data_IF_532565690645
#
_entry.id   IF_532565690645
#
_cell.length_a   1.000
_cell.length_b   1.000
_cell.length_c   1.000
_cell.angle_alpha   90.00
_cell.angle_beta   90.00
_cell.angle_gamma   90.00
#
_symmetry.space_group_name_H-M   'P 1'
#
loop_
_entity.id
_entity.type
_entity.pdbx_description
1 polymer ?
#
# COMPACT_ATOMS: atom_id res chain seq x y z
N UNK A 1 -5.51 16.95 -16.77
CA UNK A 1 -6.67 16.42 -16.60
C UNK A 1 -6.64 15.59 -15.34
N UNK A 2 -8.13 15.17 -14.63
CA UNK A 2 -8.29 14.19 -13.88
C UNK A 2 -7.95 12.98 -14.51
N UNK A 3 -8.65 12.28 -15.67
CA UNK A 3 -7.80 10.95 -15.97
C UNK A 3 -6.89 10.91 -16.22
N UNK A 4 -5.71 11.75 -16.41
CA UNK A 4 -4.21 11.88 -16.48
C UNK A 4 -3.50 11.46 -14.84
N UNK A 5 -3.96 12.22 -14.17
CA UNK A 5 -4.01 11.95 -12.77
C UNK A 5 -4.03 10.67 -11.90
N UNK A 6 -5.27 9.87 -12.44
CA UNK A 6 -5.42 8.51 -12.08
C UNK A 6 -4.85 7.62 -12.60
N UNK A 7 -4.32 7.75 -14.01
CA UNK A 7 -4.05 6.59 -14.71
C UNK A 7 -2.44 6.98 -14.59
N UNK A 8 -1.72 8.26 -14.04
CA UNK A 8 -0.30 8.45 -14.07
C UNK A 8 0.08 7.34 -12.22
N UNK A 9 -1.12 7.79 -11.62
CA UNK A 9 -1.00 7.04 -10.33
C UNK A 9 -1.19 5.48 -10.34
N UNK A 10 -2.11 5.03 -11.41
CA UNK A 10 -2.03 3.74 -11.56
C UNK A 10 -0.82 2.86 -12.09
N UNK A 11 -0.09 3.84 -12.78
CA UNK A 11 1.11 3.46 -13.42
C UNK A 11 1.97 3.58 -12.03
N UNK A 12 2.18 4.29 -11.71
CA UNK A 12 3.18 4.36 -10.12
C UNK A 12 2.99 3.21 -8.98
N UNK A 13 1.29 3.01 -9.27
CA UNK A 13 1.07 1.65 -8.06
C UNK A 13 1.52 0.36 -8.72
N UNK A 14 1.10 0.46 -9.80
CA UNK A 14 1.70 -1.21 -10.31
C UNK A 14 3.12 -1.41 -10.24
N UNK A 15 3.74 -0.13 -10.17
CA UNK A 15 5.16 -0.35 -10.73
C UNK A 15 6.00 -0.68 -9.02
N UNK A 16 5.09 0.52 -8.11
CA UNK A 16 5.62 -0.01 -6.89
C UNK A 16 5.01 -1.32 -6.30
N UNK A 17 4.37 -1.88 -6.74
CA UNK A 17 3.96 -2.81 -6.06
C UNK A 17 4.28 -3.74 -6.88
N UNK A 18 4.55 -3.82 -7.91
CA UNK A 18 5.24 -5.10 -8.61
C UNK A 18 6.87 -5.23 -8.02
N UNK A 19 7.85 -4.03 -7.65
CA UNK A 19 9.06 -4.35 -7.12
C UNK A 19 8.73 -4.74 -6.30
N UNK A 20 8.17 -4.02 -4.88
CA UNK A 20 7.77 -4.99 -3.37
C UNK A 20 7.56 -6.36 -3.73
N UNK A 21 6.81 -6.79 -4.26
CA UNK A 21 5.67 -8.06 -4.29
C UNK A 21 7.66 -9.19 -4.93
N UNK A 22 8.50 -8.48 -5.68
CA UNK A 22 9.65 -9.53 -6.19
C UNK A 22 10.88 -9.13 -4.98
N UNK A 23 10.75 -8.82 -4.04
CA UNK A 23 11.18 -8.68 -3.22
C UNK A 23 10.82 -9.42 -1.80
N UNK A 24 9.59 -9.92 -1.80
CA UNK A 24 8.98 -10.73 -0.67
C UNK A 24 9.85 -11.95 -0.91
N UNK A 25 9.81 -12.78 0.34
CA UNK A 25 10.15 -14.12 0.42
C UNK A 25 9.07 -15.29 -0.13
N UNK A 26 9.55 -16.29 -1.07
CA UNK A 26 7.99 -17.11 -1.38
C UNK A 26 6.64 -17.35 -0.77
N UNK A 27 7.24 -17.43 0.68
CA UNK A 27 6.29 -17.96 1.68
C UNK A 27 5.13 -16.92 1.65
N UNK A 28 5.90 -15.24 1.25
CA UNK A 28 4.66 -14.43 1.49
C UNK A 28 3.81 -14.58 0.32
N UNK A 29 3.53 -15.42 -0.54
CA UNK A 29 2.60 -16.50 -1.18
C UNK A 29 1.59 -14.77 -1.91
N UNK A 30 2.69 -13.87 -2.25
CA UNK A 30 1.70 -12.54 -3.16
C UNK A 30 0.17 -12.92 -3.81
N UNK A 31 -0.48 -12.62 -3.77
CA UNK A 31 -1.64 -12.68 -4.60
C UNK A 31 -1.49 -11.96 -5.91
N UNK A 32 -2.04 -11.68 -6.69
CA UNK A 32 -1.44 -11.40 -8.26
C UNK A 32 -2.30 -9.76 -7.84
N UNK A 33 -1.49 -8.87 -8.64
CA UNK A 33 -2.06 -7.72 -8.55
C UNK A 33 -2.92 -7.21 -9.52
N UNK A 34 -4.08 -6.50 -8.55
CA UNK A 34 -5.34 -6.66 -9.95
C UNK A 34 -6.16 -5.61 -9.30
N UNK A 35 -7.10 -4.85 -10.14
CA UNK A 35 -7.95 -3.92 -9.60
C UNK A 35 -9.09 -4.37 -8.70
N UNK A 36 -8.95 -4.29 -7.10
CA UNK A 36 -10.11 -4.37 -6.15
C UNK A 36 -11.54 -4.16 -6.56
N UNK A 37 -12.60 -4.58 -6.95
CA UNK A 37 -13.73 -4.20 -7.42
C UNK A 37 -14.50 -2.81 -6.69
N UNK A 38 -14.25 -3.53 -4.91
CA UNK A 38 -15.16 -2.57 -4.13
C UNK A 38 -14.27 -1.07 -4.44
N UNK A 39 -13.22 -0.50 -4.57
CA UNK A 39 -12.77 0.61 -4.28
C UNK A 39 -11.52 1.00 -5.79
N UNK A 40 -11.60 0.40 -6.39
CA UNK A 40 -10.95 0.24 -7.53
C UNK A 40 -9.67 0.28 -7.32
N UNK A 41 -9.00 -0.23 -6.23
CA UNK A 41 -7.63 0.19 -5.42
C UNK A 41 -6.96 -1.15 -6.96
N UNK A 42 -5.78 -0.17 -6.92
CA UNK A 42 -4.57 -1.23 -7.89
C UNK A 42 -3.67 -2.02 -6.18
N UNK A 43 -3.81 -3.09 -6.09
CA UNK A 43 -3.78 -4.27 -4.85
C UNK A 43 -3.66 -5.37 -5.09
N UNK A 44 -2.56 -5.92 -3.89
CA UNK A 44 -2.33 -7.59 -3.38
C UNK A 44 -2.64 -7.80 -2.31
N UNK A 45 -2.43 -9.13 -1.57
CA UNK A 45 -2.18 -9.53 -0.44
C UNK A 45 -1.44 -10.06 -0.22
N UNK A 46 -0.38 -9.94 0.67
CA UNK A 46 0.16 -10.81 0.97
C UNK A 46 0.54 -11.73 2.51
N UNK A 47 1.07 -12.85 2.75
CA UNK A 47 0.88 -13.44 3.65
C UNK A 47 2.13 -12.66 4.76
N UNK A 48 2.25 -13.20 6.08
CA UNK A 48 3.17 -13.15 7.18
C UNK A 48 3.34 -13.83 7.70
N UNK A 49 4.89 -14.23 8.08
CA UNK A 49 5.48 -15.39 9.28
C UNK A 49 4.63 -15.51 10.46
N UNK A 50 3.76 -15.06 10.75
CA UNK A 50 2.58 -15.21 11.70
C UNK A 50 1.33 -15.99 11.66
N UNK A 51 1.43 -15.76 9.98
CA UNK A 51 0.28 -16.77 9.61
C UNK A 51 -1.05 -15.32 9.66
N UNK A 52 -0.69 -14.57 9.47
CA UNK A 52 -1.69 -13.55 9.67
C UNK A 52 -1.30 -12.68 8.00
N UNK A 53 -2.47 -11.85 7.25
CA UNK A 53 -2.63 -11.54 6.25
C UNK A 53 -2.39 -9.36 5.95
N UNK A 54 -1.42 -8.99 5.13
CA UNK A 54 -1.55 -7.16 4.64
C UNK A 54 -2.13 -7.33 3.82
N UNK A 55 -2.91 -6.36 3.63
CA UNK A 55 -3.33 -5.32 1.79
C UNK A 55 -2.32 -4.63 2.08
N UNK A 56 -2.30 -4.41 0.53
CA UNK A 56 -0.94 -3.57 -0.11
C UNK A 56 -1.32 -3.03 -1.40
N UNK A 57 -1.62 -1.76 -1.37
CA UNK A 57 -2.33 -1.13 -2.22
C UNK A 57 -2.37 0.60 -2.67
N UNK A 58 -2.99 0.83 -3.98
CA UNK A 58 -2.84 2.46 -4.33
C UNK A 58 -4.60 2.46 -4.48
N UNK A 59 -5.22 3.43 -3.91
CA UNK A 59 -6.20 3.83 -4.00
C UNK A 59 -6.16 5.28 -4.50
N UNK A 60 -7.45 5.36 -6.29
CA UNK A 60 -7.65 6.14 -6.44
C UNK A 60 -8.93 7.57 -5.66
N UNK A 61 -9.01 7.02 -4.37
CA UNK A 61 -9.44 7.80 -3.26
C UNK A 61 -11.37 7.06 -3.35
N UNK A 62 -11.51 7.00 -1.88
CA UNK A 62 -12.47 6.92 -1.28
C UNK A 62 -13.40 7.27 -0.46
N UNK A 63 -14.56 6.57 0.07
CA UNK A 63 -14.95 7.59 1.75
C UNK A 63 -14.10 7.67 2.95
N UNK A 64 -13.45 7.39 2.91
CA UNK A 64 -11.60 7.83 4.25
C UNK A 64 -11.42 8.42 3.91
N UNK A 65 -10.69 8.35 2.31
CA UNK A 65 -9.52 9.66 2.01
C UNK A 65 -9.97 10.12 0.66
N UNK A 66 -10.44 11.21 0.18
CA UNK A 66 -11.24 11.17 -1.09
C UNK A 66 -9.89 11.18 -2.37
N UNK A 67 -8.84 12.04 -1.83
CA UNK A 67 -7.40 12.25 -2.90
C UNK A 67 -6.91 10.42 -2.79
N UNK A 68 -6.28 10.10 -3.83
CA UNK A 68 -5.15 8.73 -4.20
C UNK A 68 -4.20 8.87 -2.81
N UNK A 69 -4.11 7.87 -2.46
CA UNK A 69 -3.34 7.65 -1.23
C UNK A 69 -3.27 6.06 -1.59
N UNK A 70 -1.90 5.55 -1.17
CA UNK A 70 -1.05 4.23 -0.70
C UNK A 70 -1.33 3.65 0.46
N UNK A 71 -1.64 2.68 0.76
CA UNK A 71 -2.09 1.58 2.11
C UNK A 71 -1.31 0.91 2.64
N UNK A 72 -1.12 0.54 3.76
CA UNK A 72 -0.82 -0.95 4.10
C UNK A 72 -2.05 -1.52 5.02
N UNK A 73 -2.55 -2.18 5.36
CA UNK A 73 -3.43 -2.96 5.68
C UNK A 73 -3.34 -3.79 6.25
N UNK A 74 -3.00 -4.38 7.77
CA UNK A 74 -2.82 -5.46 8.38
C UNK A 74 -4.42 -6.48 8.41
N UNK A 75 -4.61 -7.15 8.72
CA UNK A 75 -6.36 -8.21 8.73
C UNK A 75 -6.38 -8.35 10.31
N UNK A 76 -5.45 -8.34 10.85
CA UNK A 76 -5.51 -7.97 12.39
C UNK A 76 -5.78 -6.91 12.89
N UNK A 77 -6.49 -6.71 13.97
CA UNK A 77 -6.37 -5.44 14.47
C UNK A 77 -5.31 -5.11 15.45
N UNK A 78 -3.89 -5.69 15.38
CA UNK A 78 -2.93 -5.54 16.11
C UNK A 78 -2.36 -4.94 15.07
N UNK A 79 -1.53 -3.36 15.03
CA UNK A 79 -0.63 -2.58 14.97
C UNK A 79 0.25 -2.26 15.84
N UNK A 80 1.52 -3.52 15.49
CA UNK A 80 2.52 -3.35 16.18
C UNK A 80 3.55 -2.50 15.51
N UNK A 81 4.91 -2.21 16.54
CA UNK A 81 5.85 -1.29 16.10
C UNK A 81 5.29 0.05 16.41
N UNK A 82 5.43 0.97 15.98
CA UNK A 82 5.36 2.23 15.99
C UNK A 82 4.11 2.82 16.02
N UNK A 83 3.57 3.00 17.08
CA UNK A 83 1.73 3.38 16.61
C UNK A 83 1.63 4.92 15.81
N UNK A 84 2.61 6.15 15.70
CA UNK A 84 2.47 7.15 14.86
C UNK A 84 2.72 6.50 13.44
N UNK A 85 2.99 5.55 13.12
CA UNK A 85 2.46 5.03 11.44
C UNK A 85 1.54 4.39 11.29
N UNK A 86 0.75 3.81 12.38
CA UNK A 86 -0.65 3.43 11.61
C UNK A 86 -1.79 4.47 11.85
N UNK A 87 -1.78 5.39 11.24
CA UNK A 87 -2.09 6.74 11.07
C UNK A 87 -3.81 6.49 10.41
N UNK A 88 -3.97 5.71 10.32
CA UNK A 88 -5.58 5.24 9.77
C UNK A 88 -6.56 3.98 10.19
N UNK A 89 -7.97 3.98 10.78
CA UNK A 89 -8.65 3.53 11.21
C UNK A 89 -7.78 1.30 10.65
N UNK A 90 -7.93 1.43 9.86
CA UNK A 90 -7.67 -0.24 8.97
C UNK A 90 -5.81 -0.07 8.89
N UNK A 91 -4.88 0.35 9.32
CA UNK A 91 -3.62 0.51 8.96
C UNK A 91 -3.15 1.48 8.93
N UNK A 92 -2.33 1.95 7.63
CA UNK A 92 -1.48 2.97 7.69
C UNK A 92 -1.74 3.57 5.91
N UNK A 93 -1.82 4.97 5.93
CA UNK A 93 -1.72 5.68 4.64
C UNK A 93 -1.17 6.66 4.21
N UNK A 94 -0.78 6.70 3.03
CA UNK A 94 0.49 7.57 2.53
C UNK A 94 0.11 7.99 1.19
N UNK A 95 -0.72 9.67 1.67
CA UNK A 95 -1.58 10.00 0.42
C UNK A 95 -0.40 11.01 -0.58
N UNK A 96 -0.82 10.53 -1.94
CA UNK A 96 -0.39 11.06 -3.05
C UNK A 96 -0.16 12.49 -3.13
N UNK A 97 -0.53 13.53 -2.40
CA UNK A 97 0.76 14.60 -2.01
C UNK A 97 1.45 14.62 -1.33
N UNK A 98 1.89 13.77 -0.35
CA UNK A 98 3.11 13.50 0.29
C UNK A 98 4.30 12.61 -0.72
N UNK A 99 3.73 11.76 -1.59
CA UNK A 99 4.32 10.92 -2.42
C UNK A 99 5.03 11.67 -3.93
N UNK A 100 3.96 12.60 -4.04
CA UNK A 100 4.76 13.83 -5.13
C UNK A 100 5.28 14.75 -4.47
N UNK A 101 5.42 15.21 -3.41
CA UNK A 101 6.81 16.03 -2.35
C UNK A 101 7.72 15.49 -2.27
N UNK A 102 8.24 13.81 -2.81
CA UNK A 102 9.62 13.87 -2.86
C UNK A 102 9.97 13.55 -3.79
N UNK A 103 11.71 14.01 -4.10
CA UNK A 103 12.11 13.80 -4.47
C UNK A 103 12.23 12.78 -6.20
N UNK A 104 11.91 11.61 -5.42
CA UNK A 104 11.62 10.22 -5.77
C UNK A 104 10.71 9.70 -5.48
N UNK A 105 9.36 9.89 -6.21
CA UNK A 105 7.83 9.44 -5.80
C UNK A 105 7.53 7.86 -5.79
N UNK A 106 8.93 6.75 -6.40
CA UNK A 106 8.10 5.67 -6.57
C UNK A 106 9.14 5.03 -5.50
N UNK A 107 10.44 5.82 -4.84
CA UNK A 107 11.49 5.37 -3.89
C UNK A 107 10.43 5.87 -2.61
N UNK A 108 9.44 6.79 -2.40
CA UNK A 108 8.68 7.15 -1.13
C UNK A 108 7.55 6.47 -1.03
N UNK A 109 6.77 5.70 -1.98
CA UNK A 109 5.84 4.82 -1.90
C UNK A 109 6.43 3.41 -1.36
N UNK A 110 7.37 2.83 -2.34
CA UNK A 110 8.47 1.30 -1.78
C UNK A 110 8.52 1.90 -0.09
N UNK A 111 8.96 2.48 0.01
CA UNK A 111 9.81 2.84 1.38
C UNK A 111 8.63 2.39 2.83
N UNK A 112 7.59 3.31 2.10
CA UNK A 112 6.46 2.95 2.59
C UNK A 112 5.81 1.88 2.60
N UNK A 113 5.51 1.20 2.00
CA UNK A 113 4.89 -0.12 1.86
C UNK A 113 6.20 -1.37 2.60
N UNK A 114 7.22 -1.32 2.68
CA UNK A 114 8.26 -2.13 3.27
C UNK A 114 8.48 -1.36 4.64
N UNK A 115 8.18 -0.24 5.23
CA UNK A 115 8.11 0.43 6.56
C UNK A 115 6.79 -0.33 7.45
N UNK A 116 5.88 -0.32 6.28
CA UNK A 116 4.36 -0.96 6.98
C UNK A 116 4.52 -2.78 7.11
N UNK A 117 5.43 -2.99 5.92
CA UNK A 117 5.12 -4.66 6.23
C UNK A 117 6.01 -5.21 7.37
N UNK A 118 7.07 -4.28 7.87
CA UNK A 118 8.32 -4.47 8.78
C UNK A 118 7.88 -4.14 10.24
N UNK A 119 6.77 -3.25 10.52
CA UNK A 119 5.70 -3.23 11.44
C UNK A 119 4.94 -4.26 11.80
N UNK A 120 4.47 -4.53 10.52
CA UNK A 120 3.50 -5.64 10.79
C UNK A 120 3.79 -6.78 11.03
N UNK A 121 5.05 -7.36 10.93
CA UNK A 121 6.14 -8.59 11.24
C UNK A 121 6.44 -8.40 12.68
N UNK A 122 6.47 -7.25 13.25
CA UNK A 122 7.16 -6.74 14.92
C UNK A 122 6.00 -7.42 15.75
#
# INVERSE_FOLDING_TARGET
GALAVIAHWYDLGWRVLDAVVAELPAQAAPATIQLWPEHFDAATNVGLASGEGVNLGFSPGDAYEADPYAYVGPWSSRRPGDPAFWNAPFGAVLRRADVLASADPAASARDFLRAGLAQASA
#
